data_IF_297648185084
#
_entry.id   IF_297648185084
#
_cell.length_a   1.000
_cell.length_b   1.000
_cell.length_c   1.000
_cell.angle_alpha   90.00
_cell.angle_beta   90.00
_cell.angle_gamma   90.00
#
_symmetry.space_group_name_H-M   'P 1'
#
loop_
_entity.id
_entity.type
_entity.pdbx_description
1 polymer ?
#
# COMPACT_ATOMS: atom_id res chain seq x y z
N UNK A 1 0.97 64.07 -24.83
CA UNK A 1 -0.01 64.12 -26.07
C UNK A 1 0.52 62.94 -26.73
N UNK A 2 -1.22 62.30 -27.44
CA UNK A 2 -1.05 60.67 -28.24
C UNK A 2 -0.06 60.71 -28.66
N UNK A 3 0.64 58.92 -29.30
CA UNK A 3 -0.38 58.09 -30.15
C UNK A 3 0.47 56.43 -29.13
N UNK A 4 -0.12 55.48 -28.97
CA UNK A 4 -0.70 54.57 -29.91
C UNK A 4 -0.13 54.47 -31.06
N UNK A 5 0.08 53.29 -31.64
CA UNK A 5 -0.61 51.73 -31.46
C UNK A 5 0.41 50.35 -32.58
N UNK A 6 0.38 49.68 -31.97
CA UNK A 6 0.18 48.03 -32.61
C UNK A 6 1.09 47.26 -33.37
N UNK A 7 1.72 46.38 -33.18
CA UNK A 7 1.22 45.08 -33.89
C UNK A 7 2.13 44.02 -33.69
N UNK A 8 2.02 42.71 -32.84
CA UNK A 8 2.66 41.35 -33.20
C UNK A 8 4.32 41.19 -34.03
N UNK A 9 4.87 40.17 -33.17
CA UNK A 9 5.34 38.78 -33.37
C UNK A 9 6.08 37.98 -32.55
N UNK A 10 5.26 37.27 -31.94
CA UNK A 10 5.96 35.96 -31.74
C UNK A 10 7.76 35.66 -31.13
N UNK A 11 7.99 35.42 -30.32
CA UNK A 11 8.73 34.49 -30.15
C UNK A 11 9.32 33.79 -28.39
N UNK A 12 8.43 32.70 -28.00
CA UNK A 12 8.86 32.01 -27.16
C UNK A 12 10.13 31.77 -27.07
N UNK A 13 10.60 32.32 -25.38
CA UNK A 13 11.99 31.94 -25.37
C UNK A 13 11.60 30.77 -23.62
N UNK A 14 11.14 29.71 -23.51
CA UNK A 14 11.74 28.56 -22.89
C UNK A 14 13.27 28.91 -22.10
N UNK A 15 13.26 29.43 -21.16
CA UNK A 15 14.37 29.21 -20.23
C UNK A 15 13.44 27.89 -19.34
N UNK A 16 14.03 26.71 -19.83
CA UNK A 16 13.64 25.44 -18.79
C UNK A 16 14.99 25.87 -17.77
N UNK A 17 14.50 26.08 -16.52
CA UNK A 17 15.43 25.79 -14.88
C UNK A 17 14.79 24.31 -14.69
N UNK A 18 15.33 23.64 -15.56
CA UNK A 18 15.67 22.13 -14.99
C UNK A 18 16.44 22.29 -13.48
N UNK A 19 15.29 22.35 -12.70
CA UNK A 19 15.88 21.98 -11.13
C UNK A 19 15.51 20.39 -10.92
N UNK A 20 16.35 19.43 -11.45
CA UNK A 20 15.68 18.26 -11.11
C UNK A 20 16.83 17.65 -9.66
N UNK A 21 15.70 18.21 -8.92
CA UNK A 21 16.27 17.44 -7.53
C UNK A 21 15.48 16.39 -7.44
N UNK A 22 16.06 15.29 -7.73
CA UNK A 22 15.96 13.51 -7.57
C UNK A 22 17.42 13.87 -6.09
N UNK A 23 16.71 13.96 -5.03
CA UNK A 23 17.33 12.99 -3.56
C UNK A 23 16.49 12.60 -2.48
N UNK A 24 15.89 11.08 -2.91
CA UNK A 24 15.15 10.98 -2.03
C UNK A 24 16.41 9.63 -1.16
N UNK A 25 16.76 10.02 -0.25
CA UNK A 25 17.94 9.09 0.80
C UNK A 25 17.50 9.74 2.00
N UNK A 26 16.60 9.19 3.10
CA UNK A 26 15.78 9.40 4.37
C UNK A 26 16.47 8.95 5.66
N UNK A 27 17.38 7.76 5.77
CA UNK A 27 18.14 6.75 6.32
C UNK A 27 19.72 7.35 6.15
N UNK A 28 20.50 7.39 7.25
CA UNK A 28 21.97 7.60 7.13
C UNK A 28 22.07 5.79 7.42
N UNK A 29 21.07 4.95 7.93
CA UNK A 29 22.03 3.35 8.36
C UNK A 29 21.19 2.79 7.18
N UNK A 30 22.02 2.74 6.06
CA UNK A 30 21.37 1.59 4.70
C UNK A 30 21.79 0.30 4.95
N UNK A 31 22.37 0.01 5.99
CA UNK A 31 22.34 -1.65 5.68
C UNK A 31 23.26 -1.92 7.32
N UNK A 32 22.39 -3.00 7.98
CA UNK A 32 22.95 -3.77 9.72
C UNK A 32 22.96 -5.26 8.94
N UNK A 33 23.86 -6.00 9.63
CA UNK A 33 24.50 -7.73 9.29
C UNK A 33 24.81 -7.73 10.97
N UNK A 34 24.70 -9.02 11.41
CA UNK A 34 24.72 -9.75 12.53
C UNK A 34 25.73 -10.84 11.64
N UNK A 35 26.98 -10.51 11.93
CA UNK A 35 28.44 -11.55 11.37
C UNK A 35 27.97 -12.63 11.96
N UNK A 36 27.89 -12.65 13.14
CA UNK A 36 28.25 -13.89 14.25
C UNK A 36 27.23 -13.34 15.28
N UNK A 37 26.51 -14.36 16.27
CA UNK A 37 26.01 -15.94 15.74
C UNK A 37 25.08 -15.95 13.67
N UNK A 38 25.64 -16.69 13.85
CA UNK A 38 24.79 -16.79 11.98
C UNK A 38 23.22 -17.52 12.24
N UNK A 39 22.19 -16.91 11.08
CA UNK A 39 20.97 -17.80 11.42
C UNK A 39 21.36 -19.89 12.13
N UNK A 40 20.11 -19.88 12.97
CA UNK A 40 19.80 -20.92 13.42
C UNK A 40 21.36 -21.27 14.67
N UNK A 41 21.97 -20.57 14.08
CA UNK A 41 23.06 -20.72 15.39
C UNK A 41 22.54 -20.57 17.15
N UNK A 42 22.86 -21.56 17.75
CA UNK A 42 22.67 -20.65 19.46
C UNK A 42 23.58 -20.11 19.76
N UNK A 43 23.16 -18.95 20.60
CA UNK A 43 23.66 -17.87 21.28
C UNK A 43 24.11 -18.53 22.78
N UNK A 44 25.50 -18.24 22.56
CA UNK A 44 25.74 -18.64 24.19
C UNK A 44 26.05 -17.32 25.03
N UNK A 45 25.91 -17.73 26.29
CA UNK A 45 26.31 -16.45 26.94
C UNK A 45 28.09 -16.17 26.82
N UNK A 46 28.57 -15.19 26.98
CA UNK A 46 29.48 -14.65 26.71
C UNK A 46 30.28 -14.79 25.45
N UNK A 47 29.76 -15.47 24.43
CA UNK A 47 30.12 -15.37 23.17
C UNK A 47 29.95 -13.96 22.56
N UNK A 48 30.74 -13.64 21.61
CA UNK A 48 31.05 -12.67 20.71
C UNK A 48 29.87 -12.98 19.40
N UNK A 49 29.04 -11.42 19.74
CA UNK A 49 28.12 -10.76 18.69
C UNK A 49 28.93 -9.68 17.77
N UNK A 50 28.83 -10.36 16.30
CA UNK A 50 29.15 -8.66 15.79
C UNK A 50 28.14 -8.38 15.11
N UNK A 51 28.27 -7.36 14.84
CA UNK A 51 27.33 -6.52 13.98
C UNK A 51 27.83 -5.60 13.04
N UNK A 52 28.06 -6.24 11.78
CA UNK A 52 28.35 -4.52 10.83
C UNK A 52 27.03 -3.43 9.99
N UNK A 53 27.49 -2.70 10.41
CA UNK A 53 26.69 -1.96 9.79
C UNK A 53 27.42 -1.02 8.89
N UNK A 54 26.40 0.11 7.83
CA UNK A 54 26.96 0.89 6.89
C UNK A 54 26.38 2.40 6.88
N UNK A 55 26.91 3.01 7.50
CA UNK A 55 26.36 4.52 6.89
C UNK A 55 26.67 5.51 6.19
N UNK A 56 25.85 6.18 5.48
CA UNK A 56 26.35 7.26 5.06
C UNK A 56 25.53 8.52 5.33
N UNK A 57 26.23 9.71 5.57
CA UNK A 57 25.51 10.87 6.35
C UNK A 57 25.37 11.83 4.66
N UNK A 58 23.89 12.39 5.05
CA UNK A 58 23.52 13.44 3.72
C UNK A 58 24.15 14.71 4.09
N UNK A 59 24.52 14.48 2.35
CA UNK A 59 24.98 16.63 2.41
C UNK A 59 24.42 16.27 0.57
N UNK A 60 23.87 17.01 1.09
CA UNK A 60 22.79 17.41 -0.35
C UNK A 60 23.32 19.78 -0.27
N UNK A 61 23.52 19.93 -1.40
CA UNK A 61 23.84 21.41 -1.66
C UNK A 61 22.25 22.31 -1.36
N UNK A 62 21.44 21.55 -1.61
CA UNK A 62 20.37 22.42 -1.92
C UNK A 62 19.38 22.22 -0.78
N UNK A 63 19.34 20.76 0.25
CA UNK A 63 18.72 20.83 1.66
C UNK A 63 19.70 21.23 2.81
N UNK A 64 18.94 21.59 3.96
CA UNK A 64 19.84 21.68 5.38
C UNK A 64 20.01 20.62 6.18
N UNK A 65 21.58 20.67 5.99
CA UNK A 65 22.05 19.48 6.82
C UNK A 65 21.20 18.59 7.94
N UNK A 66 21.06 17.38 7.84
CA UNK A 66 20.10 16.84 8.73
C UNK A 66 21.31 16.43 10.01
N UNK A 67 20.87 16.77 11.52
CA UNK A 67 22.08 16.26 12.10
C UNK A 67 21.65 14.58 12.80
N UNK A 68 22.71 13.81 12.70
CA UNK A 68 22.06 12.29 13.31
C UNK A 68 22.79 12.48 14.53
N UNK A 69 21.77 12.65 15.64
CA UNK A 69 21.64 12.36 16.75
C UNK A 69 21.70 11.31 17.92
N UNK A 70 21.50 9.88 16.61
CA UNK A 70 22.29 8.49 17.64
C UNK A 70 22.11 7.40 16.64
N UNK A 71 22.46 6.78 17.11
CA UNK A 71 22.71 5.06 16.79
C UNK A 71 22.34 4.16 17.57
N UNK A 72 21.15 3.68 18.38
CA UNK A 72 21.23 2.68 19.11
C UNK A 72 20.81 1.38 18.37
N UNK A 73 21.88 0.66 19.31
CA UNK A 73 22.02 -0.91 18.15
C UNK A 73 21.87 -1.99 20.14
N UNK A 74 20.80 -2.86 19.89
CA UNK A 74 20.28 -3.31 21.31
C UNK A 74 19.78 -4.76 21.20
N UNK A 75 20.02 -5.07 22.21
CA UNK A 75 19.55 -6.94 22.26
C UNK A 75 18.83 -6.97 23.00
N UNK A 76 17.88 -7.50 22.58
CA UNK A 76 16.67 -8.07 23.55
C UNK A 76 15.83 -9.44 23.09
N UNK A 77 15.23 -9.64 24.94
CA UNK A 77 15.18 -11.12 24.50
C UNK A 77 13.79 -10.95 24.02
N UNK A 78 12.93 -12.15 23.26
CA UNK A 78 11.44 -12.03 22.72
C UNK A 78 11.00 -13.38 22.92
N UNK A 79 9.68 -13.80 22.97
CA UNK A 79 8.55 -14.36 22.52
C UNK A 79 7.66 -14.28 21.42
N UNK A 80 7.88 -15.42 20.82
CA UNK A 80 7.15 -15.21 19.32
C UNK A 80 7.64 -14.02 18.41
N UNK A 81 6.61 -13.19 17.99
CA UNK A 81 6.85 -11.58 17.76
C UNK A 81 7.37 -10.96 18.75
N UNK A 82 6.84 -10.64 19.70
CA UNK A 82 6.81 -9.20 20.81
C UNK A 82 8.77 -9.51 21.53
N UNK A 83 8.78 -8.19 21.42
CA UNK A 83 9.99 -7.54 22.00
C UNK A 83 9.52 -7.78 23.85
N UNK A 84 10.35 -8.53 24.37
CA UNK A 84 9.84 -8.78 26.22
C UNK A 84 11.01 -7.68 27.39
N UNK A 85 12.28 -7.90 27.03
CA UNK A 85 13.27 -7.12 27.60
C UNK A 85 14.32 -6.97 26.86
N UNK A 86 14.83 -5.59 26.80
CA UNK A 86 16.22 -5.26 26.61
C UNK A 86 17.73 -5.84 27.33
N UNK A 87 18.44 -6.61 27.35
CA UNK A 87 19.55 -7.17 27.65
C UNK A 87 20.16 -6.56 27.58
N UNK A 88 20.82 -5.26 26.88
CA UNK A 88 22.16 -4.58 26.42
C UNK A 88 21.99 -3.60 25.01
N UNK A 89 23.23 -2.80 24.76
CA UNK A 89 23.23 -2.01 24.23
C UNK A 89 24.60 -2.52 23.69
N UNK A 90 24.75 -2.67 22.06
CA UNK A 90 25.95 -3.28 21.33
C UNK A 90 26.59 -1.97 20.48
N UNK A 91 25.51 -1.01 20.52
CA UNK A 91 26.20 0.40 20.17
C UNK A 91 25.45 1.61 20.72
N UNK A 92 25.90 3.33 20.91
CA UNK A 92 24.93 4.34 21.61
C UNK A 92 25.32 5.37 20.88
N UNK A 93 26.20 5.76 19.75
CA UNK A 93 26.31 6.83 19.25
C UNK A 93 26.44 6.71 17.72
N UNK A 94 26.58 7.82 17.14
CA UNK A 94 26.01 8.27 15.83
C UNK A 94 27.97 8.19 15.44
N UNK A 95 28.37 7.07 14.49
CA UNK A 95 29.60 7.24 14.38
C UNK A 95 30.54 8.05 12.97
N UNK A 96 29.05 8.61 12.21
CA UNK A 96 29.14 9.96 11.40
C UNK A 96 29.20 11.56 11.69
N UNK A 97 30.11 12.11 11.11
CA UNK A 97 29.60 13.58 11.08
C UNK A 97 28.96 13.39 9.87
N UNK A 98 28.37 14.73 10.01
CA UNK A 98 27.82 15.23 8.73
C UNK A 98 28.35 15.76 7.43
N UNK A 99 29.94 15.62 7.68
CA UNK A 99 30.63 16.43 6.56
C UNK A 99 31.21 15.13 5.50
N UNK A 100 30.88 14.42 5.28
CA UNK A 100 31.31 13.05 4.31
C UNK A 100 30.46 11.98 3.53
N UNK A 101 30.11 12.70 2.46
CA UNK A 101 29.05 11.99 1.38
C UNK A 101 29.40 10.35 1.19
N UNK A 102 30.76 9.85 1.56
CA UNK A 102 31.08 8.16 1.36
C UNK A 102 29.85 7.47 2.32
N UNK A 103 29.90 6.39 1.99
CA UNK A 103 29.74 5.43 2.62
C UNK A 103 30.73 4.58 3.25
N UNK A 104 30.42 4.50 5.06
CA UNK A 104 31.13 4.34 5.89
C UNK A 104 30.85 2.67 6.59
N UNK A 105 31.28 1.69 6.28
CA UNK A 105 31.38 0.21 6.94
C UNK A 105 31.99 0.28 8.31
N UNK A 106 31.03 -0.17 9.24
CA UNK A 106 31.13 -0.18 11.11
C UNK A 106 31.61 -1.80 11.04
N UNK A 107 32.06 -2.28 12.08
CA UNK A 107 32.13 -3.23 12.65
C UNK A 107 32.09 -3.10 14.16
N UNK A 108 30.96 -3.34 14.42
CA UNK A 108 30.70 -3.97 15.89
C UNK A 108 30.55 -4.59 16.79
N UNK A 109 31.81 -5.17 17.43
CA UNK A 109 31.89 -6.69 18.66
C UNK A 109 31.47 -6.35 20.01
N UNK A 110 30.73 -7.35 20.56
CA UNK A 110 29.67 -6.65 21.61
C UNK A 110 29.65 -8.13 21.89
N UNK A 111 30.37 -8.48 23.51
CA UNK A 111 30.03 -9.50 24.19
C UNK A 111 28.29 -9.88 25.00
N UNK A 112 27.79 -11.04 24.78
CA UNK A 112 26.76 -11.38 25.19
C UNK A 112 26.78 -11.37 26.86
N UNK A 113 25.92 -11.17 27.42
CA UNK A 113 25.49 -10.95 29.31
C UNK A 113 26.10 -12.27 29.49
N UNK A 114 26.91 -12.64 29.89
CA UNK A 114 27.35 -13.80 30.92
C UNK A 114 26.09 -14.37 31.74
N UNK A 115 24.53 -13.57 31.84
CA UNK A 115 23.62 -14.11 32.88
C UNK A 115 22.82 -14.36 31.79
N UNK A 116 22.92 -14.41 30.29
CA UNK A 116 22.07 -14.58 29.67
C UNK A 116 21.12 -15.71 29.56
N UNK A 117 19.84 -16.39 29.80
CA UNK A 117 19.32 -17.45 29.69
C UNK A 117 18.77 -17.95 28.69
N UNK A 118 18.50 -19.62 28.51
CA UNK A 118 17.94 -20.02 27.53
C UNK A 118 16.53 -18.65 27.06
N UNK A 119 16.23 -18.73 25.65
CA UNK A 119 15.36 -18.22 24.65
C UNK A 119 15.20 -17.71 23.71
N UNK A 120 14.68 -16.92 22.69
CA UNK A 120 14.77 -16.12 21.53
C UNK A 120 15.21 -14.99 21.55
N UNK A 121 15.91 -14.29 21.21
CA UNK A 121 16.32 -13.25 21.43
C UNK A 121 16.44 -12.31 19.41
N UNK A 122 16.60 -11.62 20.12
CA UNK A 122 16.76 -9.96 18.79
C UNK A 122 17.88 -9.07 18.67
N UNK A 123 18.07 -8.42 17.44
CA UNK A 123 18.70 -7.85 17.76
C UNK A 123 17.67 -6.33 17.07
N UNK A 124 17.26 -5.30 17.64
CA UNK A 124 16.83 -4.30 17.25
C UNK A 124 17.69 -2.57 16.96
N UNK A 125 17.32 -1.98 16.21
CA UNK A 125 18.27 -0.92 15.98
C UNK A 125 16.79 0.49 16.02
N UNK A 126 18.08 1.87 16.42
CA UNK A 126 17.05 2.58 16.91
C UNK A 126 17.88 3.56 16.27
N UNK A 127 17.23 4.36 14.95
CA UNK A 127 18.41 5.44 14.55
C UNK A 127 17.42 7.15 14.52
N UNK A 128 18.19 7.80 15.10
CA UNK A 128 17.84 9.04 15.59
C UNK A 128 18.23 10.02 14.76
N UNK A 129 17.50 10.81 13.54
CA UNK A 129 18.00 11.73 13.13
C UNK A 129 17.24 13.15 13.10
N UNK A 130 17.66 13.94 13.59
CA UNK A 130 17.02 15.54 13.50
C UNK A 130 17.53 16.62 12.38
N UNK A 131 15.81 16.98 12.24
CA UNK A 131 16.05 18.18 10.62
C UNK A 131 15.99 19.64 11.80
N UNK A 132 15.94 20.28 10.94
CA UNK A 132 15.66 22.33 11.95
C UNK A 132 14.09 22.32 12.28
N UNK A 133 12.92 21.28 12.08
CA UNK A 133 11.84 21.40 12.60
C UNK A 133 11.40 19.93 12.91
N UNK A 134 12.01 18.88 12.78
CA UNK A 134 11.26 17.54 12.89
C UNK A 134 12.17 16.40 13.82
N UNK A 135 11.56 15.63 14.37
CA UNK A 135 12.95 14.79 14.80
C UNK A 135 12.22 13.39 14.51
N UNK A 136 13.00 12.20 13.51
CA UNK A 136 12.53 11.39 12.94
C UNK A 136 13.15 9.98 13.72
N UNK A 137 12.63 9.00 14.05
CA UNK A 137 13.10 8.16 14.77
C UNK A 137 12.30 6.59 14.16
N UNK A 138 13.58 5.89 13.42
CA UNK A 138 13.44 4.79 12.65
C UNK A 138 13.56 3.30 14.07
N UNK A 139 12.70 2.75 13.78
CA UNK A 139 13.16 1.25 15.14
C UNK A 139 12.31 0.26 13.74
N UNK A 140 13.39 -1.15 13.46
CA UNK A 140 13.31 -1.74 13.10
C UNK A 140 13.54 -3.71 13.98
N UNK A 141 12.38 -4.41 13.57
CA UNK A 141 12.86 -5.60 14.39
C UNK A 141 13.00 -7.01 13.35
N UNK A 142 13.78 -7.54 12.81
CA UNK A 142 14.62 -8.98 12.63
C UNK A 142 14.62 -9.68 13.25
N UNK A 143 13.11 -10.80 12.67
CA UNK A 143 12.64 -12.15 13.01
C UNK A 143 14.42 -12.80 12.34
N UNK A 144 15.31 -14.24 12.54
CA UNK A 144 16.22 -14.56 12.26
C UNK A 144 15.57 -15.60 11.16
N UNK A 145 15.81 -15.76 9.98
CA UNK A 145 16.69 -15.87 8.96
C UNK A 145 17.32 -15.03 7.78
N UNK A 146 18.20 -15.25 8.11
CA UNK A 146 19.07 -13.86 7.85
C UNK A 146 20.22 -14.68 6.92
N UNK A 147 21.37 -13.26 6.43
CA UNK A 147 22.40 -13.16 6.42
C UNK A 147 23.07 -13.06 5.20
N UNK A 148 22.72 -12.83 3.92
CA UNK A 148 23.19 -11.69 2.92
C UNK A 148 23.08 -10.63 2.64
N UNK A 149 24.45 -10.30 2.00
CA UNK A 149 24.25 -8.67 1.70
C UNK A 149 24.28 -8.42 0.39
N UNK A 150 23.02 -8.23 -0.67
CA UNK A 150 22.75 -7.61 -1.69
C UNK A 150 22.28 -6.34 -1.77
N UNK A 151 23.26 -5.97 -2.45
CA UNK A 151 23.32 -4.60 -3.00
C UNK A 151 22.08 -4.37 -4.18
N UNK A 152 21.65 -3.83 -3.71
CA UNK A 152 20.35 -2.87 -4.68
C UNK A 152 21.12 -2.53 -6.07
N UNK A 153 20.78 -3.27 -7.25
CA UNK A 153 21.04 -2.51 -8.24
C UNK A 153 20.28 -1.49 -8.91
N UNK A 154 18.95 -0.84 -8.38
CA UNK A 154 18.38 0.04 -8.23
C UNK A 154 17.22 0.44 -7.51
N UNK A 155 16.72 1.87 -7.93
CA UNK A 155 15.94 2.07 -6.32
C UNK A 155 14.84 2.68 -7.29
N UNK A 156 13.19 3.03 -6.93
CA UNK A 156 12.39 3.46 -7.62
C UNK A 156 11.27 3.77 -6.81
N UNK A 157 11.10 5.38 -6.48
CA UNK A 157 10.15 5.68 -5.89
C UNK A 157 8.68 5.56 -6.46
N UNK A 158 7.35 5.04 -6.12
CA UNK A 158 6.07 5.09 -6.69
C UNK A 158 4.71 5.74 -6.21
N UNK A 159 4.22 6.08 -6.24
CA UNK A 159 2.98 6.22 -5.14
C UNK A 159 2.13 4.99 -5.37
N UNK A 160 1.77 4.64 -4.49
CA UNK A 160 0.76 3.83 -4.47
C UNK A 160 0.16 3.56 -2.93
N UNK A 161 -0.39 2.24 -2.29
CA UNK A 161 -1.22 2.15 -1.76
C UNK A 161 -3.51 2.14 -1.35
N UNK A 162 -3.78 0.89 -1.89
CA UNK A 162 -4.97 0.14 -2.43
C UNK A 162 -5.92 1.21 -2.40
N UNK A 163 -6.07 2.23 -1.67
CA UNK A 163 -7.13 2.96 -1.44
C UNK A 163 -7.11 4.14 -3.15
N UNK A 164 -5.41 4.34 -2.92
CA UNK A 164 -5.17 5.39 -3.69
C UNK A 164 -4.99 5.33 -5.39
N UNK A 165 -4.15 4.11 -5.63
CA UNK A 165 -4.67 3.05 -6.71
C UNK A 165 -6.14 2.54 -7.41
N UNK A 166 -7.05 2.06 -6.13
CA UNK A 166 -8.41 2.30 -6.87
C UNK A 166 -8.86 3.68 -6.66
N UNK A 167 -9.04 4.58 -6.51
CA UNK A 167 -9.55 5.87 -6.67
C UNK A 167 -8.80 6.48 -7.98
N UNK A 168 -7.80 6.06 -8.02
CA UNK A 168 -7.23 6.43 -9.59
C UNK A 168 -7.78 5.82 -10.47
N UNK A 169 -8.01 4.17 -10.56
CA UNK A 169 -8.62 3.71 -11.41
C UNK A 169 -10.48 4.08 -11.70
N UNK A 170 -10.55 4.07 -10.52
CA UNK A 170 -12.24 5.21 -11.10
C UNK A 170 -11.95 6.14 -11.72
N UNK A 171 -11.21 7.17 -11.07
CA UNK A 171 -11.29 8.40 -12.15
C UNK A 171 -11.01 7.87 -13.49
N UNK A 172 -9.91 7.43 -13.84
CA UNK A 172 -9.37 6.98 -15.27
C UNK A 172 -10.46 6.11 -15.62
N UNK A 173 -11.34 4.93 -15.20
CA UNK A 173 -12.99 4.66 -15.51
C UNK A 173 -13.55 5.27 -16.34
N UNK A 174 -13.51 6.62 -15.88
CA UNK A 174 -14.41 8.18 -16.33
C UNK A 174 -15.47 8.41 -15.10
N UNK A 175 -15.17 7.33 -13.64
CA UNK A 175 -15.95 7.78 -12.80
C UNK A 175 -15.48 8.91 -11.55
N UNK A 176 -16.58 9.60 -11.17
CA UNK A 176 -16.35 10.86 -10.54
C UNK A 176 -15.96 10.27 -8.36
N UNK A 177 -14.33 10.72 -8.24
CA UNK A 177 -13.97 9.88 -7.23
C UNK A 177 -14.06 11.30 -6.33
N UNK A 178 -14.15 11.15 -4.96
CA UNK A 178 -13.70 11.85 -3.68
C UNK A 178 -12.25 11.22 -3.09
N UNK A 179 -11.22 11.16 -2.50
CA UNK A 179 -10.29 10.55 -2.12
C UNK A 179 -10.03 10.97 -0.85
N UNK A 180 -10.48 10.24 0.15
CA UNK A 180 -10.38 10.50 1.61
C UNK A 180 -9.55 10.34 2.48
N UNK A 181 -8.54 10.44 3.26
CA UNK A 181 -7.73 9.69 4.29
C UNK A 181 -6.82 11.37 4.42
N UNK A 182 -5.35 10.89 5.55
CA UNK A 182 -4.00 11.28 5.93
C UNK A 182 -3.21 11.22 5.12
N UNK A 183 -2.25 11.98 4.47
CA UNK A 183 -1.32 11.89 3.59
C UNK A 183 -0.08 12.63 5.20
N UNK A 184 0.94 12.06 4.92
CA UNK A 184 2.53 12.49 5.28
C UNK A 184 2.62 13.76 4.77
N UNK A 185 3.09 14.42 5.79
CA UNK A 185 4.13 15.61 5.26
C UNK A 185 5.08 15.57 4.42
N UNK A 186 5.19 14.58 3.63
CA UNK A 186 6.51 13.57 2.78
C UNK A 186 5.54 13.32 1.21
N UNK A 187 3.95 13.48 1.50
CA UNK A 187 3.87 12.81 0.38
C UNK A 187 2.36 14.15 -0.23
N UNK A 188 3.18 15.14 -0.47
CA UNK A 188 2.13 15.78 -1.00
C UNK A 188 2.47 16.08 -2.78
N UNK A 189 3.45 15.65 -3.29
CA UNK A 189 3.76 14.64 -4.45
C UNK A 189 2.73 13.70 -4.72
N UNK A 190 2.20 12.91 -4.03
CA UNK A 190 1.67 11.45 -4.18
C UNK A 190 -0.30 12.71 -4.46
N UNK A 191 -0.33 13.38 -3.52
CA UNK A 191 -1.94 14.22 -3.84
C UNK A 191 -1.42 14.64 -5.40
N UNK A 192 -0.33 15.97 -5.69
CA UNK A 192 -0.57 16.24 -6.87
C UNK A 192 -0.40 14.90 -7.86
N UNK A 193 0.00 13.44 -7.81
CA UNK A 193 -0.47 12.94 -9.07
C UNK A 193 -1.40 12.65 -9.02
N UNK A 194 -2.39 12.52 -7.88
CA UNK A 194 -4.01 12.09 -7.88
C UNK A 194 -4.78 13.26 -8.83
N UNK A 195 -4.52 14.20 -7.96
CA UNK A 195 -5.12 15.40 -8.96
C UNK A 195 -5.11 15.51 -10.29
N UNK A 196 -3.41 15.36 -11.19
CA UNK A 196 -3.55 15.11 -12.12
C UNK A 196 -4.15 14.08 -12.83
N UNK A 197 -4.37 12.58 -12.34
CA UNK A 197 -5.13 12.10 -12.61
C UNK A 197 -6.61 11.81 -12.40
N UNK A 198 -7.39 13.50 -12.71
CA UNK A 198 -8.68 13.20 -11.97
C UNK A 198 -9.31 13.04 -10.83
N UNK A 199 -8.60 12.76 -9.74
CA UNK A 199 -9.01 12.37 -8.45
C UNK A 199 -9.49 13.70 -7.70
N UNK A 200 -10.75 13.89 -7.05
CA UNK A 200 -10.92 14.74 -6.10
C UNK A 200 -9.97 14.96 -5.16
N UNK A 201 -9.24 15.66 -4.47
CA UNK A 201 -8.86 15.19 -3.30
C UNK A 201 -9.32 16.70 -2.31
N UNK A 202 -10.05 17.14 -2.64
CA UNK A 202 -10.82 17.98 -0.74
C UNK A 202 -10.91 17.97 0.22
N UNK A 203 -11.41 15.93 0.40
CA UNK A 203 -11.41 15.27 1.58
C UNK A 203 -9.90 14.69 2.08
N UNK A 204 -8.80 15.14 1.09
CA UNK A 204 -7.67 14.47 2.07
C UNK A 204 -6.58 15.37 2.67
N UNK A 205 -6.29 15.05 3.41
CA UNK A 205 -5.34 16.08 4.42
C UNK A 205 -4.25 15.72 4.28
N UNK A 206 -3.30 16.03 4.65
CA UNK A 206 -1.74 16.50 4.92
C UNK A 206 -1.35 16.66 6.41
N UNK A 207 -0.63 15.72 7.24
CA UNK A 207 -0.51 16.19 8.28
C UNK A 207 0.86 16.59 7.99
N UNK A 208 1.08 18.39 9.06
CA UNK A 208 1.95 18.87 9.31
C UNK A 208 3.34 17.92 10.22
N UNK A 209 3.22 16.92 10.91
CA UNK A 209 3.70 16.54 11.99
C UNK A 209 4.48 15.07 11.28
N UNK A 210 3.87 14.11 10.91
CA UNK A 210 3.78 12.68 10.95
C UNK A 210 3.86 12.38 9.21
N UNK A 211 4.69 11.32 8.68
CA UNK A 211 5.85 10.87 7.51
C UNK A 211 4.21 9.52 7.43
N UNK A 212 4.04 9.46 5.85
CA UNK A 212 3.05 9.09 4.83
C UNK A 212 3.47 7.27 5.33
N UNK A 213 2.24 6.61 4.84
CA UNK A 213 2.80 5.52 4.98
C UNK A 213 3.68 4.42 3.63
N UNK A 214 4.29 3.93 3.82
CA UNK A 214 5.13 3.17 3.03
C UNK A 214 5.17 1.87 2.95
N UNK A 215 5.05 1.40 1.44
CA UNK A 215 5.65 0.14 1.46
C UNK A 215 7.32 -0.07 0.90
N UNK A 216 8.10 -1.08 1.93
CA UNK A 216 9.10 -1.36 0.95
C UNK A 216 9.23 -2.54 0.60
N UNK A 217 9.51 -2.54 -0.82
CA UNK A 217 9.20 -4.15 -1.52
C UNK A 217 10.71 -4.05 -2.21
N UNK A 218 11.29 -5.38 -1.89
CA UNK A 218 12.82 -5.86 -2.37
C UNK A 218 12.23 -6.96 -3.60
N UNK A 219 12.59 -6.39 -4.68
CA UNK A 219 12.62 -8.07 -5.68
C UNK A 219 14.16 -8.29 -5.73
N UNK A 220 14.01 -10.03 -5.72
CA UNK A 220 15.39 -9.91 -6.03
C UNK A 220 15.50 -10.51 -7.79
N UNK A 221 16.58 -9.77 -8.14
CA UNK A 221 16.39 -9.99 -9.81
C UNK A 221 17.16 -10.97 -9.98
N UNK A 222 17.54 -12.02 -9.45
CA UNK A 222 18.30 -13.54 -9.76
C UNK A 222 16.77 -14.50 -9.75
N UNK A 223 15.35 -14.77 -8.82
CA UNK A 223 14.92 -15.06 -8.64
C UNK A 223 13.57 -15.09 -8.94
N UNK A 224 13.12 -13.22 -8.96
CA UNK A 224 11.71 -12.41 -9.18
C UNK A 224 11.04 -12.34 -7.63
N UNK A 225 11.83 -13.62 -6.88
CA UNK A 225 11.07 -13.12 -5.69
C UNK A 225 11.26 -11.82 -4.73
N UNK A 226 9.90 -11.37 -4.06
CA UNK A 226 9.56 -10.17 -3.75
C UNK A 226 9.68 -9.83 -2.06
N UNK A 227 9.99 -9.22 -1.07
CA UNK A 227 9.59 -9.29 0.42
C UNK A 227 9.16 -7.60 0.48
N UNK A 228 8.33 -7.62 1.07
CA UNK A 228 7.44 -6.20 1.09
C UNK A 228 6.93 -6.05 3.07
N UNK A 229 7.77 -5.25 3.31
CA UNK A 229 7.26 -4.40 4.84
C UNK A 229 6.68 -3.51 4.52
N UNK A 230 5.56 -3.37 5.48
CA UNK A 230 4.77 -1.84 5.35
C UNK A 230 5.09 -1.07 6.67
N UNK A 231 5.14 0.12 6.23
CA UNK A 231 5.12 1.05 7.54
C UNK A 231 3.84 1.79 7.35
N UNK A 232 2.82 1.49 8.38
CA UNK A 232 1.60 2.36 8.53
C UNK A 232 1.42 3.42 8.35
N UNK A 233 2.59 4.73 9.06
CA UNK A 233 2.49 5.83 8.76
C UNK A 233 1.38 6.57 9.02
N UNK A 234 0.95 7.73 8.29
CA UNK A 234 -0.40 8.33 8.69
C UNK A 234 -1.97 7.71 8.35
N UNK A 235 -1.62 6.49 7.93
CA UNK A 235 -2.69 5.71 7.47
C UNK A 235 -3.26 5.25 8.95
N UNK A 236 -2.58 5.10 9.88
CA UNK A 236 -2.76 4.41 11.03
C UNK A 236 -3.34 5.60 12.27
N UNK A 237 -3.04 7.02 11.92
CA UNK A 237 -3.70 7.87 12.41
C UNK A 237 -4.64 8.68 11.78
N UNK A 238 -5.59 7.92 11.08
CA UNK A 238 -7.12 8.53 10.70
C UNK A 238 -7.80 8.18 11.67
N UNK A 239 -8.78 9.17 12.01
CA UNK A 239 -9.55 9.02 13.22
C UNK A 239 -11.14 8.84 12.79
N UNK A 240 -12.46 7.94 13.41
CA UNK A 240 -13.77 8.17 13.21
C UNK A 240 -14.48 9.95 12.72
N UNK A 241 -14.01 10.80 13.40
CA UNK A 241 -14.45 11.89 14.02
C UNK A 241 -13.60 12.56 12.37
N UNK A 242 -12.56 12.08 11.90
CA UNK A 242 -11.99 12.94 10.63
C UNK A 242 -13.35 12.28 9.54
N UNK A 243 -13.47 10.70 9.09
CA UNK A 243 -14.20 9.82 8.33
C UNK A 243 -15.58 10.17 8.61
N UNK A 244 -16.13 10.91 10.16
CA UNK A 244 -17.51 11.52 10.30
C UNK A 244 -17.91 12.89 9.73
N UNK A 245 -16.76 13.63 9.25
CA UNK A 245 -16.95 14.59 8.44
C UNK A 245 -16.74 14.78 7.27
N UNK A 246 -15.72 13.92 6.69
CA UNK A 246 -16.31 13.24 5.43
C UNK A 246 -17.72 13.44 4.92
N UNK A 247 -17.73 12.25 5.70
CA UNK A 247 -19.28 11.68 5.24
C UNK A 247 -20.62 12.64 5.40
N UNK A 248 -20.21 13.92 5.94
CA UNK A 248 -21.39 14.71 5.92
C UNK A 248 -21.88 15.39 4.54
N UNK A 249 -20.81 15.44 3.54
CA UNK A 249 -21.01 15.55 2.16
C UNK A 249 -21.52 14.63 1.22
N UNK A 250 -21.87 13.16 1.58
CA UNK A 250 -22.36 12.09 0.77
C UNK A 250 -23.59 11.61 1.82
N UNK A 251 -24.16 10.62 0.72
CA UNK A 251 -25.48 9.96 1.27
C UNK A 251 -26.23 8.92 0.63
N UNK A 252 -27.33 8.65 0.39
CA UNK A 252 -28.41 7.48 -0.82
C UNK A 252 -27.82 7.90 -1.36
N UNK A 253 -27.34 6.78 -2.58
CA UNK A 253 -26.61 6.54 -4.15
C UNK A 253 -25.38 6.94 -4.24
N UNK A 254 -24.69 7.34 -3.12
CA UNK A 254 -22.99 7.39 -2.83
C UNK A 254 -22.53 6.37 -2.96
N UNK A 255 -21.56 5.79 -3.10
CA UNK A 255 -20.51 4.77 -3.16
C UNK A 255 -19.11 5.43 -1.62
N UNK A 256 -19.19 4.24 -0.95
CA UNK A 256 -17.58 4.18 -0.42
C UNK A 256 -16.92 2.52 -0.56
N UNK A 257 -15.83 3.08 -1.65
CA UNK A 257 -14.59 2.09 -1.85
C UNK A 257 -13.95 2.08 -0.21
N UNK A 258 -13.65 0.17 0.09
CA UNK A 258 -12.95 0.29 1.59
C UNK A 258 -11.89 -0.57 1.37
N UNK A 259 -10.77 -0.26 1.81
CA UNK A 259 -10.35 -1.18 2.15
C UNK A 259 -9.21 -1.64 3.64
N UNK A 260 -7.93 -2.67 3.66
CA UNK A 260 -7.58 -2.91 4.50
C UNK A 260 -6.63 -2.15 5.17
N UNK A 261 -6.53 -0.76 5.06
CA UNK A 261 -5.01 0.06 4.83
C UNK A 261 -5.24 1.16 5.49
N UNK A 262 -6.30 1.13 6.57
CA UNK A 262 -6.93 2.71 7.35
C UNK A 262 -7.19 2.42 8.60
N UNK A 263 -6.92 3.28 9.31
CA UNK A 263 -7.59 2.63 10.93
C UNK A 263 -8.75 2.86 11.08
N UNK A 264 -9.18 2.28 11.95
CA UNK A 264 -10.95 2.47 12.38
C UNK A 264 -11.85 2.31 10.99
N UNK A 265 -11.45 1.55 10.04
CA UNK A 265 -12.27 1.17 8.88
C UNK A 265 -13.33 0.24 9.18
N UNK A 266 -13.71 -0.55 10.39
CA UNK A 266 -14.83 -0.84 10.38
C UNK A 266 -15.98 0.35 10.67
N UNK A 267 -15.48 1.25 11.52
CA UNK A 267 -16.58 2.24 12.36
C UNK A 267 -16.55 3.06 11.10
N UNK A 268 -15.55 3.52 10.23
CA UNK A 268 -15.82 3.90 8.88
C UNK A 268 -17.10 3.41 8.00
N UNK A 269 -16.98 2.03 8.11
CA UNK A 269 -17.73 1.18 7.48
C UNK A 269 -19.22 1.43 7.49
N UNK A 270 -19.73 1.49 8.68
CA UNK A 270 -20.62 1.44 9.80
C UNK A 270 -21.80 3.10 9.63
N UNK A 271 -20.59 3.98 9.63
CA UNK A 271 -20.96 5.18 9.64
C UNK A 271 -21.32 5.55 7.89
N UNK A 272 -20.93 4.98 7.19
CA UNK A 272 -21.16 5.06 5.42
C UNK A 272 -22.44 4.22 5.42
N UNK A 273 -22.62 2.70 5.81
CA UNK A 273 -23.68 2.81 5.75
C UNK A 273 -25.08 2.97 5.75
N UNK A 274 -24.99 3.39 7.52
CA UNK A 274 -25.85 4.18 8.26
C UNK A 274 -26.67 4.95 7.60
N UNK A 275 -25.27 5.85 6.56
CA UNK A 275 -25.86 7.15 5.85
C UNK A 275 -26.51 6.36 4.53
N UNK A 276 -26.29 5.41 4.17
CA UNK A 276 -27.33 4.98 2.84
C UNK A 276 -26.27 5.02 1.94
N UNK A 277 -24.80 4.57 2.22
CA UNK A 277 -23.85 4.33 1.08
C UNK A 277 -23.80 2.90 0.54
N UNK A 278 -23.68 2.95 -0.37
CA UNK A 278 -23.06 1.45 -1.21
C UNK A 278 -21.84 1.47 -0.65
N UNK A 279 -21.87 -0.03 -0.14
CA UNK A 279 -20.04 -0.18 0.19
C UNK A 279 -19.31 -1.04 -0.65
N UNK A 280 -18.45 -1.14 -1.36
CA UNK A 280 -17.53 -1.66 -2.09
C UNK A 280 -16.50 -1.99 -0.96
N UNK A 281 -16.26 -3.49 -0.87
CA UNK A 281 -15.14 -3.32 0.32
C UNK A 281 -14.24 -4.59 -0.64
N UNK A 282 -13.06 -4.44 -0.86
CA UNK A 282 -11.85 -5.02 -1.29
C UNK A 282 -11.02 -5.08 0.12
N UNK A 283 -11.28 -6.62 1.20
CA UNK A 283 -10.64 -6.47 2.24
C UNK A 283 -8.92 -6.66 2.36
N UNK A 284 -7.89 -6.20 1.88
CA UNK A 284 -7.08 -6.36 1.10
C UNK A 284 -6.35 -5.27 2.27
N UNK A 285 -4.62 -5.61 2.96
CA UNK A 285 -4.36 -6.73 3.03
C UNK A 285 -5.16 -7.82 3.60
N UNK A 286 -5.40 -8.90 3.73
CA UNK A 286 -6.62 -9.96 4.86
C UNK A 286 -5.75 -10.01 6.03
N UNK A 287 -6.41 -10.16 7.44
CA UNK A 287 -5.84 -10.02 8.54
C UNK A 287 -7.01 -11.23 9.04
N UNK A 288 -5.81 -12.44 10.10
CA UNK A 288 -6.86 -12.88 10.53
C UNK A 288 -7.65 -12.35 11.51
N UNK A 289 -8.90 -13.08 11.54
CA UNK A 289 -10.27 -12.65 12.18
C UNK A 289 -10.60 -11.02 11.33
N UNK A 290 -10.40 -10.68 10.47
CA UNK A 290 -11.03 -9.45 9.93
C UNK A 290 -12.37 -9.43 10.09
N UNK A 291 -13.55 -10.67 9.95
CA UNK A 291 -14.87 -10.46 10.16
C UNK A 291 -15.16 -9.96 11.69
N UNK A 292 -14.63 -9.74 12.30
CA UNK A 292 -14.20 -9.34 13.85
C UNK A 292 -13.99 -7.89 14.21
N UNK A 293 -13.03 -7.30 12.62
CA UNK A 293 -13.08 -5.73 12.80
C UNK A 293 -13.58 -4.45 11.65
N UNK A 294 -14.53 -5.44 10.95
CA UNK A 294 -15.08 -5.34 9.88
C UNK A 294 -16.97 -5.81 9.73
N UNK A 295 -17.84 -4.86 9.52
CA UNK A 295 -19.61 -5.12 9.70
C UNK A 295 -19.81 -5.87 8.34
N UNK A 296 -19.55 -7.12 7.40
CA UNK A 296 -19.43 -7.52 7.04
C UNK A 296 -20.85 -7.92 6.19
N UNK A 297 -21.76 -7.50 6.80
CA UNK A 297 -23.29 -7.77 7.07
C UNK A 297 -23.67 -6.02 6.19
N UNK A 298 -23.14 -5.20 6.18
CA UNK A 298 -23.15 -4.37 5.43
C UNK A 298 -22.50 -4.07 4.10
N UNK A 299 -22.13 -4.77 3.42
CA UNK A 299 -21.02 -4.66 2.41
C UNK A 299 -21.74 -5.14 1.51
N UNK A 300 -22.12 -4.10 1.01
CA UNK A 300 -23.05 -4.21 -0.97
C UNK A 300 -22.52 -5.09 -2.23
N UNK A 301 -21.03 -4.76 -2.57
CA UNK A 301 -20.60 -5.74 -3.10
C UNK A 301 -18.97 -6.15 -2.82
N UNK A 302 -18.64 -7.61 -2.40
CA UNK A 302 -17.53 -7.78 -1.99
C UNK A 302 -16.34 -8.12 -2.92
N UNK A 303 -15.13 -7.48 -3.39
CA UNK A 303 -14.03 -7.86 -4.54
C UNK A 303 -12.97 -8.28 -3.75
N UNK A 304 -12.56 -9.60 -4.27
CA UNK A 304 -11.48 -11.01 -3.17
C UNK A 304 -10.69 -11.45 -4.31
N UNK A 305 -9.52 -11.46 -4.29
CA UNK A 305 -8.33 -13.19 -4.72
C UNK A 305 -9.29 -14.19 -4.31
N UNK A 306 -8.58 -15.08 -4.97
CA UNK A 306 -8.82 -16.50 -4.52
C UNK A 306 -8.37 -16.67 -3.06
N UNK A 307 -7.37 -16.04 -2.72
CA UNK A 307 -6.63 -16.85 -1.34
C UNK A 307 -7.26 -15.92 0.17
N UNK A 308 -7.55 -14.51 -0.30
CA UNK A 308 -8.59 -13.73 -0.04
C UNK A 308 -10.00 -14.44 0.29
N UNK A 309 -10.55 -15.07 -0.37
CA UNK A 309 -12.19 -15.57 -0.26
C UNK A 309 -11.75 -16.55 0.14
N UNK A 310 -10.81 -17.49 0.27
CA UNK A 310 -10.35 -18.88 1.11
C UNK A 310 -10.11 -18.03 2.83
N UNK A 311 -9.30 -17.60 2.68
CA UNK A 311 -9.02 -17.15 4.19
C UNK A 311 -10.62 -16.43 5.02
N UNK A 312 -11.16 -15.80 4.44
CA UNK A 312 -12.39 -14.90 4.68
C UNK A 312 -13.84 -16.15 5.08
N UNK A 313 -13.65 -17.29 4.14
CA UNK A 313 -14.52 -18.15 4.24
C UNK A 313 -14.02 -19.10 5.52
N UNK A 314 -12.98 -19.44 5.80
CA UNK A 314 -12.56 -20.23 6.59
C UNK A 314 -12.36 -19.22 8.27
N UNK A 315 -11.93 -18.01 8.15
CA UNK A 315 -12.76 -17.65 9.46
C UNK A 315 -14.03 -17.15 9.86
N UNK A 316 -14.88 -17.77 8.80
CA UNK A 316 -16.27 -17.35 8.83
C UNK A 316 -16.48 -19.24 9.22
N UNK A 317 -15.27 -19.87 9.61
CA UNK A 317 -15.65 -21.31 9.96
C UNK A 317 -16.00 -22.16 8.96
N UNK A 318 -15.83 -21.82 7.84
CA UNK A 318 -16.40 -23.03 6.51
C UNK A 318 -14.87 -23.47 6.57
N UNK A 319 -15.03 -24.53 5.65
CA UNK A 319 -13.96 -25.80 4.98
C UNK A 319 -14.20 -24.86 3.44
N UNK A 320 -12.28 -24.63 2.81
CA UNK A 320 -12.39 -24.28 1.70
C UNK A 320 -11.75 -25.39 0.11
N UNK A 321 -11.81 -26.42 1.45
CA UNK A 321 -10.86 -27.77 0.60
C UNK A 321 -11.67 -28.77 -0.53
N UNK A 322 -11.41 -27.64 -1.93
CA UNK A 322 -11.96 -28.66 -2.90
C UNK A 322 -13.13 -27.44 -3.60
N UNK A 323 -13.67 -26.64 -3.08
CA UNK A 323 -14.37 -25.68 -3.73
C UNK A 323 -13.25 -24.50 -4.69
N UNK A 324 -14.00 -24.10 -5.86
CA UNK A 324 -13.40 -22.82 -6.40
C UNK A 324 -13.84 -21.80 -6.50
N UNK A 325 -13.27 -20.96 -6.90
CA UNK A 325 -13.77 -19.40 -6.69
C UNK A 325 -15.60 -18.95 -6.51
N UNK A 326 -16.39 -19.62 -7.78
CA UNK A 326 -17.45 -19.51 -8.07
C UNK A 326 -18.43 -20.37 -6.76
N UNK A 327 -17.64 -21.06 -6.30
CA UNK A 327 -17.95 -21.83 -5.02
C UNK A 327 -18.01 -20.98 -3.60
N UNK A 328 -16.80 -20.35 -3.29
CA UNK A 328 -16.27 -19.56 -2.38
C UNK A 328 -17.74 -18.23 -2.46
N UNK A 329 -17.92 -17.97 -3.67
CA UNK A 329 -18.48 -16.57 -3.90
C UNK A 329 -19.95 -17.10 -3.55
N UNK A 330 -20.83 -18.27 -3.58
CA UNK A 330 -21.68 -18.67 -3.45
C UNK A 330 -22.30 -18.67 -2.23
N UNK A 331 -20.94 -19.20 -1.91
CA UNK A 331 -21.11 -19.27 -0.07
C UNK A 331 -21.15 -18.25 0.84
N UNK A 332 -20.10 -17.33 0.31
CA UNK A 332 -19.96 -16.11 1.26
C UNK A 332 -21.11 -15.18 0.65
N UNK A 333 -21.71 -15.16 -0.48
CA UNK A 333 -23.21 -14.36 -1.07
C UNK A 333 -24.22 -14.91 0.01
N UNK A 334 -24.06 -16.04 0.27
CA UNK A 334 -25.29 -17.08 1.09
C UNK A 334 -25.43 -16.35 3.08
N UNK A 335 -23.65 -16.70 3.07
CA UNK A 335 -23.82 -16.07 4.82
C UNK A 335 -23.92 -14.55 4.95
N UNK A 336 -24.19 -13.64 3.86
CA UNK A 336 -24.58 -12.24 4.34
C UNK A 336 -25.47 -12.11 3.24
N UNK A 337 -26.48 -11.99 3.79
CA UNK A 337 -28.03 -11.58 2.78
C UNK A 337 -28.31 -10.57 1.98
N UNK A 338 -28.01 -9.91 2.76
CA UNK A 338 -27.38 -8.23 2.59
C UNK A 338 -26.81 -7.50 1.71
N UNK A 339 -25.41 -8.22 0.94
CA UNK A 339 -24.93 -8.33 -0.12
C UNK A 339 -25.21 -8.96 -1.52
N UNK A 340 -24.97 -7.74 -2.27
CA UNK A 340 -25.64 -8.21 -3.44
C UNK A 340 -24.92 -8.77 -4.28
N UNK A 341 -23.39 -8.46 -4.28
CA UNK A 341 -22.34 -9.35 -5.16
C UNK A 341 -21.17 -9.91 -4.29
N UNK A 342 -20.64 -11.20 -5.04
CA UNK A 342 -19.54 -11.38 -4.58
C UNK A 342 -18.91 -11.65 -5.78
N UNK A 343 -17.46 -10.55 -5.95
CA UNK A 343 -16.60 -10.77 -6.73
C UNK A 343 -15.44 -11.61 -6.86
N UNK A 344 -14.48 -12.53 -7.19
CA UNK A 344 -13.26 -13.63 -6.85
C UNK A 344 -12.62 -13.20 -7.96
N UNK A 345 -11.09 -12.38 -8.33
CA UNK A 345 -10.92 -12.72 -9.07
C UNK A 345 -9.59 -13.58 -8.80
N UNK A 346 -9.58 -14.41 -9.95
CA UNK A 346 -8.88 -15.26 -10.50
C UNK A 346 -7.12 -15.19 -11.40
N UNK A 347 -6.77 -13.95 -11.02
CA UNK A 347 -5.63 -13.54 -11.86
C UNK A 347 -5.59 -14.05 -13.56
N UNK A 348 -4.54 -14.61 -14.09
CA UNK A 348 -4.06 -14.89 -15.07
C UNK A 348 -5.84 -15.51 -15.81
N UNK A 349 -6.33 -16.33 -14.85
CA UNK A 349 -7.56 -16.98 -15.35
C UNK A 349 -8.89 -16.00 -15.48
N UNK A 350 -8.83 -14.61 -14.88
CA UNK A 350 -10.00 -13.78 -15.10
C UNK A 350 -10.75 -13.71 -14.23
N UNK A 351 -12.16 -13.75 -13.81
CA UNK A 351 -13.19 -13.55 -12.72
C UNK A 351 -14.42 -14.45 -13.11
N UNK A 352 -14.70 -14.59 -11.80
CA UNK A 352 -16.01 -15.12 -11.22
C UNK A 352 -16.80 -14.15 -10.39
N UNK A 353 -17.86 -14.60 -10.74
CA UNK A 353 -18.30 -13.77 -9.59
C UNK A 353 -20.40 -14.18 -9.56
N UNK A 354 -20.81 -14.07 -8.52
CA UNK A 354 -22.09 -14.01 -7.86
C UNK A 354 -23.08 -12.91 -7.90
N UNK A 355 -24.02 -12.59 -8.31
CA UNK A 355 -25.19 -11.33 -8.30
C UNK A 355 -26.05 -11.69 -7.68
N UNK A 356 -26.95 -10.73 -6.80
CA UNK A 356 -28.49 -11.41 -6.68
C UNK A 356 -28.98 -10.23 -7.23
N UNK A 357 -30.44 -9.59 -7.61
CA UNK A 357 -31.24 -9.25 -8.12
C UNK A 357 -32.14 -9.28 -7.20
N UNK A 358 -33.41 -9.00 -6.08
CA UNK A 358 -33.62 -9.17 -5.20
C UNK A 358 -33.41 -10.64 -4.70
N UNK A 359 -34.12 -11.17 -3.74
CA UNK A 359 -34.11 -12.35 -2.91
C UNK A 359 -34.18 -13.61 -3.91
N UNK A 360 -34.64 -13.37 -5.29
CA UNK A 360 -34.86 -14.81 -5.52
C UNK A 360 -34.26 -14.87 -7.44
N UNK A 361 -33.58 -13.76 -7.54
CA UNK A 361 -32.72 -13.59 -8.81
C UNK A 361 -31.21 -13.57 -8.29
N UNK A 362 -30.64 -14.85 -8.70
CA UNK A 362 -29.20 -14.82 -8.91
C UNK A 362 -28.70 -15.62 -10.18
N UNK A 363 -27.33 -14.43 -10.68
CA UNK A 363 -26.93 -15.19 -11.67
C UNK A 363 -25.58 -15.66 -11.19
N UNK A 364 -25.00 -16.24 -11.93
CA UNK A 364 -23.55 -16.62 -12.41
C UNK A 364 -22.48 -15.71 -13.39
N UNK A 365 -21.51 -15.36 -13.16
CA UNK A 365 -20.67 -14.58 -13.67
C UNK A 365 -19.05 -15.12 -13.96
N UNK A 366 -18.80 -15.90 -14.79
CA UNK A 366 -17.30 -16.17 -15.52
C UNK A 366 -16.64 -15.08 -16.73
N UNK A 367 -16.07 -14.76 -16.98
CA UNK A 367 -15.17 -13.68 -17.64
C UNK A 367 -13.91 -14.13 -17.96
N UNK A 368 -13.41 -14.86 -18.33
CA UNK A 368 -12.19 -15.43 -18.95
C UNK A 368 -11.16 -14.27 -19.18
N UNK A 369 -9.83 -13.70 -18.29
CA UNK A 369 -8.89 -13.28 -19.20
C UNK A 369 -8.33 -13.37 -20.09
N UNK A 370 -7.91 -12.39 -20.70
CA UNK A 370 -7.19 -11.72 -21.59
C UNK A 370 -6.01 -12.53 -21.59
N UNK A 371 -5.46 -13.36 -22.73
CA UNK A 371 -4.18 -13.60 -23.07
C UNK A 371 -3.07 -12.23 -23.36
N UNK A 372 -2.15 -11.57 -22.49
CA UNK A 372 -1.37 -10.57 -22.40
C UNK A 372 0.43 -10.75 -21.70
N UNK A 373 1.37 -10.10 -22.21
CA UNK A 373 2.68 -10.19 -21.77
C UNK A 373 3.02 -9.49 -20.85
N UNK A 374 2.86 -10.32 -19.46
CA UNK A 374 3.11 -10.01 -18.40
C UNK A 374 4.16 -8.99 -18.00
N UNK A 375 4.46 -8.17 -17.56
CA UNK A 375 5.79 -7.16 -17.08
C UNK A 375 5.82 -7.41 -15.68
N UNK A 376 4.33 -6.95 -14.86
CA UNK A 376 4.21 -6.39 -13.15
C UNK A 376 2.55 -6.69 -12.90
N UNK A 377 2.68 -7.16 -12.23
CA UNK A 377 1.39 -7.71 -11.82
C UNK A 377 0.82 -6.74 -10.48
N UNK A 378 1.76 -6.01 -10.11
CA UNK A 378 1.37 -4.75 -8.97
C UNK A 378 0.51 -3.77 -9.29
N UNK A 379 -0.73 -3.70 -8.39
CA UNK A 379 -1.81 -2.64 -8.78
C UNK A 379 -2.70 -3.32 -9.44
N UNK A 380 -3.21 -4.61 -10.29
CA UNK A 380 -3.62 -5.02 -11.32
C UNK A 380 -5.06 -5.23 -10.67
N UNK A 381 -4.95 -5.36 -9.30
CA UNK A 381 -6.48 -6.05 -8.57
C UNK A 381 -6.87 -4.61 -7.53
N UNK A 382 -6.39 -3.13 -7.17
CA UNK A 382 -6.94 -2.47 -7.55
C UNK A 382 -7.51 -1.50 -9.20
N UNK A 383 -6.81 -1.74 -9.85
CA UNK A 383 -7.19 -1.46 -11.10
C UNK A 383 -8.82 -1.66 -11.25
N UNK A 384 -8.85 -3.57 -11.49
CA UNK A 384 -9.77 -4.13 -11.60
C UNK A 384 -10.96 -3.78 -10.54
N UNK A 385 -10.75 -3.07 -9.00
CA UNK A 385 -11.36 -2.55 -8.11
C UNK A 385 -12.27 -1.29 -9.03
N UNK A 386 -11.11 -0.56 -9.02
CA UNK A 386 -11.29 0.71 -9.33
C UNK A 386 -12.41 0.49 -10.63
N UNK A 387 -11.98 0.07 -11.81
CA UNK A 387 -12.67 0.16 -12.90
C UNK A 387 -14.34 -0.73 -12.72
N UNK A 388 -14.17 -1.57 -12.10
CA UNK A 388 -15.72 -2.20 -11.46
C UNK A 388 -16.75 -1.50 -11.15
N UNK A 389 -16.22 -0.53 -9.88
CA UNK A 389 -17.16 0.42 -9.75
C UNK A 389 -17.46 1.63 -10.76
N UNK A 390 -16.23 2.10 -11.57
CA UNK A 390 -16.60 3.10 -12.41
C UNK A 390 -17.45 2.99 -13.54
N UNK A 391 -17.44 1.65 -13.82
CA UNK A 391 -18.25 1.47 -14.80
C UNK A 391 -20.01 0.45 -14.75
N UNK A 392 -19.51 0.24 -13.19
CA UNK A 392 -21.37 -0.19 -13.14
C UNK A 392 -21.34 0.89 -12.68
N UNK A 393 -20.81 2.39 -11.94
CA UNK A 393 -21.64 3.38 -11.87
C UNK A 393 -22.40 3.55 -13.25
N UNK A 394 -21.55 4.34 -14.30
CA UNK A 394 -21.32 4.69 -15.55
C UNK A 394 -22.41 4.15 -16.23
N UNK A 395 -22.95 2.53 -16.17
CA UNK A 395 -23.92 1.46 -16.33
C UNK A 395 -25.38 1.77 -16.23
N UNK A 396 -25.54 2.37 -14.90
CA UNK A 396 -26.62 2.08 -13.98
C UNK A 396 -27.64 2.87 -14.77
N UNK A 397 -28.32 2.57 -16.31
CA UNK A 397 -29.28 2.93 -17.13
C UNK A 397 -29.55 1.90 -18.02
N UNK A 398 -28.51 0.51 -17.85
CA UNK A 398 -28.87 -0.58 -18.19
C UNK A 398 -29.72 -1.47 -17.02
N UNK A 399 -30.05 -3.01 -17.97
CA UNK A 399 -30.42 -3.72 -16.84
C UNK A 399 -29.50 -4.45 -15.99
N UNK A 400 -29.77 -4.50 -14.66
CA UNK A 400 -29.10 -5.04 -13.53
C UNK A 400 -27.93 -5.94 -13.70
N UNK A 401 -28.55 -6.75 -14.57
CA UNK A 401 -27.12 -8.26 -14.86
C UNK A 401 -26.18 -7.48 -15.80
N UNK A 402 -26.91 -6.76 -16.73
CA UNK A 402 -26.25 -6.16 -18.32
C UNK A 402 -25.04 -5.15 -17.56
N UNK A 403 -25.62 -4.34 -16.49
CA UNK A 403 -24.63 -3.61 -15.58
C UNK A 403 -23.32 -4.25 -14.91
N UNK A 404 -23.59 -5.11 -14.21
CA UNK A 404 -22.37 -6.14 -13.86
C UNK A 404 -21.96 -6.95 -15.10
N UNK A 405 -22.43 -7.59 -15.73
CA UNK A 405 -21.12 -8.10 -16.71
C UNK A 405 -20.65 -6.68 -17.77
N UNK A 406 -21.48 -5.80 -18.29
CA UNK A 406 -20.17 -4.65 -18.39
C UNK A 406 -18.93 -4.34 -17.57
N UNK A 407 -19.32 -3.80 -15.93
CA UNK A 407 -18.47 -3.74 -15.17
C UNK A 407 -17.22 -4.85 -15.36
N UNK A 408 -17.78 -6.09 -14.98
CA UNK A 408 -16.50 -7.30 -15.25
C UNK A 408 -16.06 -7.24 -16.10
N UNK A 409 -16.21 -7.18 -17.15
CA UNK A 409 -15.71 -7.14 -18.54
C UNK A 409 -14.30 -6.00 -18.38
N UNK A 410 -14.80 -4.52 -18.08
CA UNK A 410 -14.09 -3.57 -18.83
C UNK A 410 -13.11 -3.85 -17.28
N UNK A 411 -13.53 -3.88 -16.36
CA UNK A 411 -12.78 -3.87 -15.13
C UNK A 411 -11.48 -5.10 -15.19
N UNK A 412 -12.02 -6.66 -16.00
CA UNK A 412 -10.87 -7.75 -16.62
C UNK A 412 -10.05 -6.96 -17.51
N UNK A 413 -10.19 -6.26 -18.42
CA UNK A 413 -9.43 -5.64 -19.16
C UNK A 413 -8.52 -4.40 -19.05
N UNK A 414 -9.12 -3.65 -18.25
CA UNK A 414 -8.21 -2.85 -17.39
C UNK A 414 -7.01 -3.59 -16.85
N UNK A 415 -7.67 -4.51 -16.21
CA UNK A 415 -6.50 -4.71 -14.95
C UNK A 415 -5.45 -5.62 -16.23
N UNK A 416 -6.23 -6.21 -17.25
CA UNK A 416 -5.27 -7.17 -18.25
C UNK A 416 -4.27 -6.04 -19.25
N UNK A 417 -4.46 -5.17 -19.23
CA UNK A 417 -3.60 -3.64 -19.59
C UNK A 417 -2.69 -3.26 -18.77
N UNK A 418 -2.70 -3.09 -17.16
CA UNK A 418 -1.96 -2.69 -16.37
C UNK A 418 -0.86 -3.36 -15.80
N UNK A 419 -1.47 -4.48 -16.04
CA UNK A 419 -0.05 -5.93 -16.26
C UNK A 419 1.25 -5.95 -17.04
N UNK A 420 0.87 -5.14 -17.92
CA UNK A 420 1.76 -4.97 -19.06
C UNK A 420 2.77 -3.79 -18.99
N UNK A 421 2.44 -2.91 -18.04
CA UNK A 421 3.50 -2.00 -17.87
C UNK A 421 3.92 -1.92 -16.22
N UNK A 422 4.84 -1.00 -16.43
CA UNK A 422 5.34 -1.17 -14.63
C UNK A 422 4.73 -0.86 -13.86
N UNK A 423 4.08 -1.63 -12.94
CA UNK A 423 2.27 -1.42 -11.72
C UNK A 423 2.41 0.09 -11.13
N UNK A 424 1.26 -0.44 -10.58
CA UNK A 424 0.85 0.84 -9.05
C UNK A 424 0.11 1.88 -10.09
N UNK A 425 -0.08 3.42 -9.28
CA UNK A 425 -1.24 4.05 -10.14
C UNK A 425 -1.05 4.32 -12.02
N UNK A 426 0.59 3.95 -12.05
CA UNK A 426 1.11 4.54 -13.13
C UNK A 426 0.60 3.46 -14.15
N UNK A 427 0.53 2.42 -14.09
CA UNK A 427 -0.14 1.40 -14.83
C UNK A 427 -1.24 1.06 -15.69
N UNK A 428 -2.06 1.82 -14.56
CA UNK A 428 -3.63 2.19 -14.62
C UNK A 428 -4.20 2.58 -16.13
N UNK A 429 -5.01 2.23 -17.21
CA UNK A 429 -5.03 2.60 -18.56
C UNK A 429 -6.07 3.57 -18.75
N UNK A 430 -6.19 4.24 -19.63
CA UNK A 430 -7.10 5.22 -19.72
C UNK A 430 -8.45 4.70 -20.26
N UNK A 431 -9.47 5.28 -19.75
CA UNK A 431 -10.84 4.32 -20.59
C UNK A 431 -10.67 4.14 -22.09
N UNK A 432 -10.01 5.00 -22.74
CA UNK A 432 -9.97 4.74 -24.33
C UNK A 432 -9.15 3.61 -24.93
N UNK A 433 -7.96 3.38 -24.08
CA UNK A 433 -7.68 2.32 -24.25
C UNK A 433 -8.56 0.52 -23.90
N UNK A 434 -9.09 0.70 -22.38
CA UNK A 434 -10.16 -0.14 -22.53
C UNK A 434 -10.83 -0.87 -23.39
N UNK A 435 -11.45 0.52 -24.02
CA UNK A 435 -12.26 0.47 -24.66
C UNK A 435 -11.87 0.36 -26.50
N UNK A 436 -10.81 0.51 -26.39
CA UNK A 436 -10.25 -0.33 -27.99
C UNK A 436 -9.76 -2.02 -28.35
N UNK A 437 -9.78 -2.29 -26.97
CA UNK A 437 -9.12 -3.62 -26.56
C UNK A 437 -11.12 -4.06 -26.85
N UNK A 438 -11.97 -3.84 -25.96
CA UNK A 438 -13.60 -4.18 -25.76
C UNK A 438 -14.26 -4.12 -27.62
N UNK A 439 -14.21 -3.38 -28.22
CA UNK A 439 -14.16 -3.39 -29.71
C UNK A 439 -13.47 -4.57 -30.44
N UNK A 440 -12.45 -5.23 -30.11
CA UNK A 440 -11.91 -6.24 -31.41
C UNK A 440 -12.95 -7.30 -30.41
#
# INVERSE_FOLDING_TARGET
MRLSKSILLSAVLFVALIQTTLASVYSQLHFMKIESPRDGQDIKAGSQLVVKYVMQPLIDEQTSPGKALGLDINFHRRSGNQKQQQLGFIHKKCPVAAKNDKYVTYTKKWTIPSDTKPGSYAVDFVEKVQFRRTQITATETVKINSGETLSATGFNARPGGKGANQSVAIAKGGGAVYHAGLLGNDAQWIKDFMIENGVDMSHTRISETEGNGRAFIQVSTATGDNCIVLFPGTNAKYTPEDAAKVLESFGPGDWIVMQNEISCGGEIMNLAADKGLSVLFNPAPMTPGIVDEFPFDKVTVLIVNEHEAEDLYRDLGGQSKGKGGLDLAAELLKRFPHMQGVVVTLGGEGVVAKFRQEEDRIRDFIIPCQKVDVKDTTGAGDTFVGYFLATFVRAQNEDYFTRVQYALEEANVAASIAVTRLGSMNSVPTLDEVKAVLKK
#
